data_IF_281291144681
#
_entry.id   IF_281291144681
#
_cell.length_a   1.000
_cell.length_b   1.000
_cell.length_c   1.000
_cell.angle_alpha   90.00
_cell.angle_beta   90.00
_cell.angle_gamma   90.00
#
_symmetry.space_group_name_H-M   'P 1'
#
loop_
_entity.id
_entity.type
_entity.pdbx_description
1 polymer ?
#
# COMPACT_ATOMS: atom_id res chain seq x y z
N UNK A 1 14.15 16.76 7.65
CA UNK A 1 12.41 15.58 8.18
C UNK A 1 11.90 14.54 6.72
N UNK A 2 12.36 13.50 6.50
CA UNK A 2 11.71 12.82 5.20
C UNK A 2 9.83 13.05 5.24
N UNK A 3 9.88 13.52 4.10
CA UNK A 3 8.06 14.14 4.07
C UNK A 3 7.31 12.58 4.01
N UNK A 4 6.51 12.89 5.25
CA UNK A 4 5.43 11.73 5.43
C UNK A 4 4.19 12.19 4.76
N UNK A 5 4.55 11.59 3.46
CA UNK A 5 3.47 11.50 2.37
C UNK A 5 2.40 10.23 2.77
N UNK A 6 1.24 10.57 2.57
CA UNK A 6 0.13 9.78 3.32
C UNK A 6 -0.10 8.64 1.60
N UNK A 7 -0.37 7.64 1.76
CA UNK A 7 -0.83 6.39 0.90
C UNK A 7 -1.47 7.04 -0.34
N UNK A 8 -2.91 7.54 0.62
CA UNK A 8 -3.90 8.29 -0.50
C UNK A 8 -2.81 8.88 -1.71
N UNK A 9 -2.27 9.77 -1.49
CA UNK A 9 -1.66 10.80 -2.36
C UNK A 9 -0.81 9.65 -3.59
N UNK A 10 -0.12 8.70 -3.30
CA UNK A 10 0.10 7.60 -4.51
C UNK A 10 -1.23 7.25 -5.07
N UNK A 11 -2.71 7.26 -4.62
CA UNK A 11 -3.18 6.76 -5.08
C UNK A 11 -3.67 7.62 -6.03
N UNK A 12 -4.07 9.36 -5.34
CA UNK A 12 -4.76 10.33 -6.14
C UNK A 12 -3.78 10.76 -7.07
N UNK A 13 -2.51 10.55 -7.30
CA UNK A 13 -1.61 11.15 -8.25
C UNK A 13 -1.81 10.13 -8.85
N UNK A 14 -2.39 8.22 -9.21
CA UNK A 14 -2.23 7.74 -10.49
C UNK A 14 -1.04 6.94 -10.36
N UNK A 15 0.10 6.95 -9.36
CA UNK A 15 0.70 6.20 -9.01
C UNK A 15 0.55 4.42 -8.89
N UNK A 16 -0.49 4.03 -7.63
CA UNK A 16 -1.74 3.45 -7.72
C UNK A 16 -2.53 3.67 -8.26
N UNK A 17 -3.14 2.39 -9.42
CA UNK A 17 -4.52 3.32 -9.18
C UNK A 17 -5.58 2.23 -8.68
N UNK A 18 -6.96 3.24 -8.07
CA UNK A 18 -8.21 2.57 -8.32
C UNK A 18 -8.47 0.87 -8.55
N UNK A 19 -8.53 -0.35 -7.31
CA UNK A 19 -9.27 -0.87 -8.08
C UNK A 19 -8.00 -1.83 -8.25
N UNK A 20 -6.71 -1.94 -7.95
CA UNK A 20 -5.31 -2.38 -7.66
C UNK A 20 -5.19 -2.98 -6.66
N UNK A 21 -5.13 -4.61 -6.89
CA UNK A 21 -5.24 -5.50 -5.70
C UNK A 21 -3.48 -5.38 -5.53
N UNK A 22 -3.08 -5.35 -4.19
CA UNK A 22 -1.83 -5.56 -3.04
C UNK A 22 -1.72 -6.98 -2.48
N UNK A 23 -1.00 -6.77 -1.95
CA UNK A 23 -0.31 -8.76 -1.30
C UNK A 23 0.23 -8.05 -0.33
N UNK A 24 0.58 -8.91 0.54
CA UNK A 24 2.01 -9.68 1.59
C UNK A 24 3.03 -10.23 0.68
N UNK A 25 4.23 -10.38 0.97
CA UNK A 25 5.20 -11.02 0.30
C UNK A 25 5.30 -12.48 0.10
N UNK A 26 4.16 -12.94 0.63
CA UNK A 26 4.31 -14.37 0.53
C UNK A 26 2.64 -14.64 -0.30
N UNK A 27 1.90 -13.54 -0.82
CA UNK A 27 0.42 -14.29 -1.17
C UNK A 27 -0.74 -14.36 -0.40
N UNK A 28 -0.24 -14.49 0.88
CA UNK A 28 -1.46 -14.73 1.83
C UNK A 28 -2.62 -13.84 2.01
N UNK A 29 -2.15 -12.25 2.02
CA UNK A 29 -2.74 -11.40 2.38
C UNK A 29 -3.23 -10.43 1.24
N UNK A 30 -4.34 -9.96 0.78
CA UNK A 30 -4.50 -9.43 -0.27
C UNK A 30 -5.81 -8.01 -0.20
N UNK A 31 -5.31 -7.09 -0.86
CA UNK A 31 -6.80 -5.85 -0.70
C UNK A 31 -6.63 -4.87 -1.69
N UNK A 32 -7.83 -4.81 -2.19
CA UNK A 32 -7.99 -3.61 -3.59
C UNK A 32 -7.76 -2.32 -2.38
N UNK A 33 -7.35 -2.03 -3.29
CA UNK A 33 -7.18 -0.31 -3.07
C UNK A 33 -8.55 0.33 -3.49
N UNK A 34 -8.59 1.27 -2.84
CA UNK A 34 -9.70 1.92 -2.91
C UNK A 34 -9.42 3.40 -3.45
N UNK A 35 -10.33 4.51 -4.22
CA UNK A 35 -9.95 5.48 -4.56
C UNK A 35 -9.83 6.58 -3.52
N UNK A 36 -10.01 6.45 -1.83
CA UNK A 36 -10.18 7.26 -1.55
C UNK A 36 -8.99 6.71 -0.61
N UNK A 37 -7.81 5.90 -1.23
CA UNK A 37 -7.12 5.64 -0.33
C UNK A 37 -6.95 4.35 0.69
N UNK A 38 -7.83 4.07 1.22
CA UNK A 38 -8.14 2.98 1.91
C UNK A 38 -8.02 1.76 1.06
N UNK A 39 -7.87 0.84 2.18
CA UNK A 39 -8.17 -0.51 1.44
C UNK A 39 -8.97 -1.42 2.18
N UNK A 40 -9.33 -2.12 1.05
CA UNK A 40 -10.61 -3.35 1.52
C UNK A 40 -10.05 -4.64 0.99
N UNK A 41 -9.81 -5.61 2.35
CA UNK A 41 -9.90 -6.63 2.02
C UNK A 41 -11.04 -7.59 1.76
N UNK A 42 -10.76 -9.05 1.07
CA UNK A 42 -11.75 -10.08 0.56
C UNK A 42 -12.46 -10.25 1.86
N UNK A 43 -12.16 -10.06 2.96
CA UNK A 43 -12.68 -10.38 4.40
C UNK A 43 -14.23 -9.74 4.73
N UNK A 44 -14.02 -8.35 3.82
CA UNK A 44 -14.77 -7.28 4.34
C UNK A 44 -14.48 -6.35 4.79
N UNK A 45 -12.90 -6.63 5.70
CA UNK A 45 -12.27 -5.55 6.50
C UNK A 45 -11.75 -4.60 5.61
N UNK A 46 -11.62 -3.39 6.17
CA UNK A 46 -11.48 -1.79 5.56
C UNK A 46 -10.47 -1.22 6.53
N UNK A 47 -8.97 -0.20 5.79
CA UNK A 47 -8.23 0.42 6.78
C UNK A 47 -7.42 1.08 5.87
N UNK A 48 -6.69 2.31 6.72
CA UNK A 48 -5.68 2.37 6.49
C UNK A 48 -4.14 1.29 6.12
N UNK A 49 -3.13 1.29 4.83
CA UNK A 49 -2.82 0.61 5.24
C UNK A 49 -1.89 -0.14 5.99
N UNK A 50 -1.56 0.51 7.57
CA UNK A 50 -0.72 0.03 8.70
C UNK A 50 -2.05 -0.34 9.46
N UNK A 51 -2.89 -0.12 9.41
CA UNK A 51 -4.24 -0.92 10.00
C UNK A 51 -4.81 -2.17 9.33
N UNK A 52 -5.51 -2.33 8.39
CA UNK A 52 -5.91 -3.06 7.27
C UNK A 52 -4.75 -4.40 8.09
N UNK A 53 -3.47 -4.07 7.41
CA UNK A 53 -2.29 -5.05 7.57
C UNK A 53 -2.06 -5.41 9.25
N UNK A 54 -2.50 -4.76 10.33
CA UNK A 54 -2.24 -5.04 11.58
C UNK A 54 -2.89 -6.02 11.97
N UNK A 55 -4.22 -6.01 11.56
CA UNK A 55 -5.72 -6.48 11.44
C UNK A 55 -5.83 -7.55 10.92
N UNK A 56 -5.09 -7.90 10.06
CA UNK A 56 -5.31 -9.19 9.25
C UNK A 56 -4.12 -9.88 9.76
N UNK A 57 -3.16 -9.80 10.07
CA UNK A 57 -2.08 -10.28 11.19
C UNK A 57 -2.40 -10.67 12.10
N UNK A 58 -3.65 -10.13 12.70
CA UNK A 58 -3.34 -10.46 14.65
C UNK A 58 -2.40 -10.08 15.11
N UNK A 59 -1.84 -8.61 14.74
CA UNK A 59 -1.05 -7.58 15.09
C UNK A 59 -0.93 -6.35 15.76
N UNK A 60 -0.40 -6.06 16.77
CA UNK A 60 -0.78 -4.84 17.49
C UNK A 60 -0.48 -3.22 16.36
N UNK A 61 0.63 -3.70 15.37
CA UNK A 61 0.95 -2.84 14.78
C UNK A 61 1.53 -3.72 13.18
N UNK A 62 1.32 -2.78 12.19
CA UNK A 62 2.04 -2.92 10.77
C UNK A 62 2.84 -1.85 9.93
N UNK A 63 4.22 -2.01 9.56
CA UNK A 63 4.26 -1.01 8.95
C UNK A 63 3.68 -1.66 6.95
N UNK A 64 2.32 -0.78 6.96
CA UNK A 64 2.11 -0.73 5.53
C UNK A 64 2.65 -0.90 4.39
N UNK A 65 4.00 -0.26 4.41
CA UNK A 65 4.58 0.10 3.01
C UNK A 65 5.59 -0.73 2.78
N UNK A 66 6.39 -1.81 4.17
CA UNK A 66 6.66 -2.94 3.75
C UNK A 66 6.13 -3.95 3.62
N UNK A 67 5.06 -4.13 3.81
CA UNK A 67 4.15 -5.04 4.39
C UNK A 67 3.55 -5.50 2.91
N UNK A 68 2.44 -4.33 2.20
CA UNK A 68 1.91 -4.97 1.24
C UNK A 68 3.02 -4.53 0.06
N UNK A 69 2.80 -5.45 -1.38
CA UNK A 69 3.22 -5.46 -2.48
C UNK A 69 2.16 -4.98 -3.45
N UNK A 70 3.08 -4.29 -4.56
CA UNK A 70 2.15 -4.61 -6.02
C UNK A 70 2.68 -5.42 -6.82
N UNK A 71 2.00 -6.15 -7.82
CA UNK A 71 2.67 -7.12 -8.84
C UNK A 71 3.16 -6.29 -9.88
N UNK A 72 4.16 -6.32 -10.08
CA UNK A 72 4.89 -5.79 -11.24
C UNK A 72 5.97 -6.66 -12.56
N UNK A 73 5.72 -6.08 -13.67
CA UNK A 73 6.76 -6.98 -14.49
C UNK A 73 7.96 -7.51 -13.97
N UNK A 74 8.11 -7.23 -13.27
CA UNK A 74 9.89 -7.38 -12.52
C UNK A 74 9.01 -8.59 -11.21
N UNK A 75 8.07 -8.81 -10.99
CA UNK A 75 7.80 -9.42 -9.88
C UNK A 75 7.01 -8.87 -8.76
N UNK A 76 7.03 -8.88 -7.69
CA UNK A 76 6.41 -8.12 -6.53
C UNK A 76 7.36 -7.24 -5.86
N UNK A 77 6.77 -6.30 -5.78
CA UNK A 77 7.55 -4.88 -5.48
C UNK A 77 6.60 -4.16 -3.94
N UNK A 78 7.47 -3.96 -3.09
CA UNK A 78 6.73 -3.34 -1.84
C UNK A 78 6.57 -1.97 -2.47
N UNK A 79 5.14 -1.46 -1.52
CA UNK A 79 4.48 -0.06 -2.42
C UNK A 79 5.76 1.54 -1.80
N UNK A 80 6.37 0.55 -0.57
CA UNK A 80 7.56 1.35 -0.31
C UNK A 80 8.44 2.15 -1.47
N UNK A 81 8.49 1.40 -2.20
CA UNK A 81 9.57 1.49 -3.98
C UNK A 81 8.49 2.94 -4.35
N UNK A 82 7.23 2.63 -4.66
CA UNK A 82 6.52 3.68 -5.15
C UNK A 82 6.42 5.00 -4.31
N UNK A 83 6.17 4.90 -3.05
CA UNK A 83 6.83 6.04 -2.36
C UNK A 83 7.88 6.75 -2.38
N UNK A 84 8.96 6.09 -2.52
CA UNK A 84 10.25 6.74 -2.98
C UNK A 84 10.43 7.04 -4.36
N UNK A 85 10.23 6.88 -5.09
CA UNK A 85 9.89 7.20 -6.80
C UNK A 85 9.26 8.76 -6.49
N UNK A 86 8.55 8.59 -5.84
CA UNK A 86 7.43 9.69 -6.27
C UNK A 86 8.22 11.28 -5.27
N UNK A 87 8.54 10.73 -3.90
CA UNK A 87 9.17 11.47 -3.19
C UNK A 87 10.28 11.91 -3.75
N UNK A 88 11.66 10.96 -4.72
CA UNK A 88 12.31 11.58 -5.37
C UNK A 88 12.17 12.39 -6.72
N UNK A 89 11.03 12.62 -7.41
CA UNK A 89 10.45 13.17 -8.09
C UNK A 89 9.60 14.89 -8.27
N UNK A 90 9.66 14.82 -6.49
CA UNK A 90 9.24 16.17 -5.58
C UNK A 90 10.22 17.07 -5.56
N UNK A 91 11.68 16.02 -5.12
CA UNK A 91 12.49 16.53 -4.83
C UNK A 91 13.77 17.01 -5.88
N UNK A 92 13.40 16.90 -7.09
CA UNK A 92 14.17 17.36 -8.07
C UNK A 92 13.46 18.74 -9.06
#
# INVERSE_FOLDING_TARGET
>A
STPRIAFGILVESGLIAPGSIITDSKRRWSAMVRADGVLASSCGKTGSIHGLGAALQGAPSCNGWSFWHIETAKGLEPIDIVRQRHLAELGE
#
